data_IF_443057750395
#
_entry.id   IF_443057750395
#
_cell.length_a   1.000
_cell.length_b   1.000
_cell.length_c   1.000
_cell.angle_alpha   90.00
_cell.angle_beta   90.00
_cell.angle_gamma   90.00
#
_symmetry.space_group_name_H-M   'P 1'
#
loop_
_entity.id
_entity.type
_entity.pdbx_description
1 polymer ?
#
# COMPACT_ATOMS: atom_id res chain seq x y z
N UNK A 1 15.11 17.56 -9.88
CA UNK A 1 13.75 16.55 -10.73
C UNK A 1 12.62 16.98 -9.89
N UNK A 2 11.77 17.38 -10.60
CA UNK A 2 10.33 17.07 -9.85
C UNK A 2 9.72 15.70 -10.09
N UNK A 3 8.88 15.38 -9.27
CA UNK A 3 8.06 13.82 -9.43
C UNK A 3 6.63 13.98 -10.02
N UNK A 4 6.63 13.27 -10.41
CA UNK A 4 5.26 13.56 -11.45
C UNK A 4 4.47 12.00 -11.30
N UNK A 5 3.03 12.09 -10.88
CA UNK A 5 2.40 10.65 -11.19
C UNK A 5 1.71 10.86 -12.42
N UNK A 6 1.35 9.84 -12.77
CA UNK A 6 1.13 9.67 -14.27
C UNK A 6 -0.65 9.08 -13.84
N UNK A 7 -1.76 10.02 -14.23
CA UNK A 7 -2.99 9.84 -14.00
C UNK A 7 -3.64 9.34 -15.62
N UNK A 8 -2.80 9.71 -16.77
CA UNK A 8 -3.43 9.39 -18.15
C UNK A 8 -2.34 8.60 -18.26
N UNK A 9 -2.42 6.92 -18.23
CA UNK A 9 -1.30 6.17 -19.28
C UNK A 9 -1.07 6.29 -20.61
N UNK A 10 0.42 5.97 -20.97
CA UNK A 10 1.07 6.61 -22.36
C UNK A 10 1.83 5.28 -22.72
N UNK A 11 2.39 4.94 -24.08
CA UNK A 11 3.07 4.18 -24.62
C UNK A 11 4.62 3.71 -23.01
N UNK A 12 4.35 2.55 -22.72
CA UNK A 12 5.54 2.38 -21.50
C UNK A 12 5.14 2.91 -20.41
N UNK A 13 4.09 3.31 -19.88
CA UNK A 13 4.32 4.37 -18.63
C UNK A 13 2.61 3.85 -18.07
N UNK A 14 2.32 3.51 -17.06
CA UNK A 14 0.83 3.13 -16.14
C UNK A 14 0.61 4.34 -15.74
N UNK A 15 -0.83 4.39 -15.46
CA UNK A 15 -1.15 4.86 -14.57
C UNK A 15 -1.24 4.31 -13.08
N UNK A 16 -0.79 5.41 -12.14
CA UNK A 16 0.17 5.53 -10.93
C UNK A 16 1.59 5.35 -10.48
N UNK A 17 2.04 5.42 -11.79
CA UNK A 17 3.89 5.13 -11.94
C UNK A 17 4.04 6.70 -11.58
N UNK A 18 5.36 6.88 -10.82
CA UNK A 18 6.07 7.75 -10.56
C UNK A 18 6.82 7.83 -11.49
N UNK A 19 6.86 9.02 -12.17
CA UNK A 19 7.95 9.55 -13.11
C UNK A 19 8.72 10.96 -12.73
N UNK A 20 10.16 10.82 -12.73
CA UNK A 20 10.95 11.90 -12.49
C UNK A 20 10.91 12.87 -13.79
N UNK A 21 11.04 14.06 -13.77
CA UNK A 21 11.04 14.93 -15.20
C UNK A 21 12.16 16.36 -14.65
N UNK A 22 12.93 16.81 -15.23
CA UNK A 22 14.02 17.98 -15.19
C UNK A 22 12.93 18.70 -16.55
N UNK A 23 12.53 18.62 -16.94
CA UNK A 23 11.29 19.50 -18.02
C UNK A 23 10.54 19.01 -18.23
N UNK A 24 9.06 19.28 -18.11
CA UNK A 24 7.90 19.07 -18.23
C UNK A 24 7.52 19.30 -19.77
N UNK A 25 7.48 18.34 -20.79
CA UNK A 25 6.94 18.90 -22.21
C UNK A 25 5.16 19.56 -21.95
N UNK A 26 5.05 20.50 -22.77
CA UNK A 26 3.30 20.86 -22.40
C UNK A 26 2.35 19.26 -22.89
N UNK A 27 2.76 19.01 -23.42
CA UNK A 27 1.79 17.52 -24.25
C UNK A 27 1.95 16.38 -23.02
N UNK A 28 2.70 16.31 -22.07
CA UNK A 28 2.60 15.72 -20.62
C UNK A 28 2.02 15.82 -19.73
N UNK A 29 1.69 17.40 -19.82
CA UNK A 29 1.05 18.11 -18.31
C UNK A 29 -0.10 17.56 -18.05
N UNK A 30 -1.39 16.84 -19.28
CA UNK A 30 -2.56 16.67 -18.69
C UNK A 30 -2.47 15.14 -18.31
N UNK A 31 -1.74 14.35 -18.67
CA UNK A 31 -1.08 12.99 -18.34
C UNK A 31 -0.38 12.83 -16.78
N UNK A 32 0.12 13.89 -16.33
CA UNK A 32 0.45 13.97 -15.05
C UNK A 32 0.15 14.48 -13.81
N UNK A 33 0.22 14.51 -12.94
CA UNK A 33 0.61 15.33 -11.57
C UNK A 33 1.49 16.00 -10.99
N UNK A 34 1.63 16.97 -10.73
CA UNK A 34 3.00 17.27 -9.54
C UNK A 34 2.92 16.50 -8.09
N UNK A 35 3.89 15.71 -7.80
CA UNK A 35 3.35 15.01 -6.60
C UNK A 35 4.46 15.49 -5.64
N UNK A 36 3.69 16.36 -4.98
CA UNK A 36 4.40 17.54 -3.86
C UNK A 36 4.41 16.77 -2.98
N UNK A 37 5.61 16.93 -1.74
CA UNK A 37 5.91 15.82 -1.22
C UNK A 37 4.77 15.46 0.07
N UNK A 38 3.71 16.32 -0.08
CA UNK A 38 2.69 15.94 1.28
C UNK A 38 1.42 15.18 0.16
N UNK A 39 1.67 14.83 -1.00
CA UNK A 39 1.30 14.20 -1.76
C UNK A 39 1.25 12.50 -1.44
N UNK A 40 2.94 12.47 -1.59
CA UNK A 40 3.94 11.16 -1.68
C UNK A 40 3.63 10.36 -0.14
N UNK A 41 3.24 11.28 0.80
CA UNK A 41 2.74 10.58 2.22
C UNK A 41 0.99 10.06 2.05
N UNK A 42 0.47 10.59 1.23
CA UNK A 42 -1.07 9.98 0.43
C UNK A 42 -0.68 8.90 -0.19
N UNK A 43 -0.14 9.03 -0.66
CA UNK A 43 0.27 7.48 -1.87
C UNK A 43 1.26 6.49 -1.32
N UNK A 44 1.08 5.74 -0.88
CA UNK A 44 1.50 4.68 0.18
C UNK A 44 1.31 3.94 -1.33
N UNK A 45 2.19 3.53 -1.62
CA UNK A 45 2.00 1.95 -2.49
C UNK A 45 1.27 0.92 -2.07
N UNK A 46 0.81 0.64 -2.39
CA UNK A 46 -0.23 -1.01 -1.78
C UNK A 46 1.29 -1.88 -1.43
N UNK A 47 1.73 -1.83 -0.48
CA UNK A 47 2.11 -2.22 0.78
C UNK A 47 0.82 -2.12 1.71
N UNK A 48 0.49 -3.04 1.78
CA UNK A 48 -0.88 -3.15 2.85
C UNK A 48 -0.31 -2.44 4.21
N UNK A 49 -1.17 -1.25 4.49
CA UNK A 49 -0.38 -0.64 5.99
C UNK A 49 -0.70 -2.24 6.79
N UNK A 50 0.22 -2.25 7.88
CA UNK A 50 -0.53 -3.33 9.07
C UNK A 50 -1.19 -2.45 9.72
N UNK A 51 -2.58 -2.95 9.11
CA UNK A 51 -3.72 -2.57 9.94
C UNK A 51 -3.62 -3.33 10.72
N UNK A 52 -3.86 -2.93 11.92
CA UNK A 52 -3.50 -4.01 13.17
C UNK A 52 -4.58 -4.85 13.19
N UNK A 53 -3.98 -6.53 12.72
CA UNK A 53 -4.97 -7.05 11.89
C UNK A 53 -5.88 -7.34 12.83
N UNK A 54 -7.57 -7.47 12.40
CA UNK A 54 -8.95 -7.10 13.14
C UNK A 54 -8.70 -8.77 13.81
N UNK A 55 -8.94 -8.97 15.25
CA UNK A 55 -9.74 -9.90 15.42
C UNK A 55 -9.88 -11.47 14.93
N UNK A 56 -10.50 -11.09 13.19
CA UNK A 56 -11.42 -12.04 12.58
C UNK A 56 -10.49 -12.69 11.98
N UNK A 57 -9.23 -11.25 11.07
CA UNK A 57 -8.21 -11.65 9.91
C UNK A 57 -6.71 -12.55 10.69
N UNK A 58 -7.29 -11.90 11.89
CA UNK A 58 -6.10 -13.30 13.27
C UNK A 58 -6.88 -14.47 13.27
N UNK A 59 -7.96 -15.02 13.47
CA UNK A 59 -8.33 -16.09 13.34
C UNK A 59 -8.45 -17.01 12.11
N UNK A 60 -8.60 -16.04 10.77
CA UNK A 60 -8.41 -16.69 9.79
C UNK A 60 -7.41 -17.12 9.54
N UNK A 61 -6.23 -16.25 9.65
CA UNK A 61 -4.83 -16.75 9.66
C UNK A 61 -3.90 -18.02 10.52
N UNK A 62 -4.71 -17.93 11.87
CA UNK A 62 -4.35 -19.26 12.67
C UNK A 62 -5.45 -20.65 12.49
N UNK A 63 -6.54 -20.34 11.52
CA UNK A 63 -7.32 -21.41 10.90
C UNK A 63 -6.71 -21.97 10.10
N UNK A 64 -5.97 -21.36 8.95
CA UNK A 64 -5.58 -21.53 7.61
C UNK A 64 -4.12 -22.38 8.32
N UNK A 65 -3.42 -21.30 9.10
CA UNK A 65 -2.29 -22.13 9.69
C UNK A 65 -2.09 -23.47 10.54
N UNK A 66 -3.76 -24.14 10.60
CA UNK A 66 -4.10 -25.29 11.34
C UNK A 66 -3.55 -24.94 12.96
N UNK A 67 -3.45 -23.76 13.59
CA UNK A 67 -3.09 -23.55 14.95
C UNK A 67 -4.26 -23.55 15.32
N UNK A 68 -4.70 -24.26 17.38
CA UNK A 68 -5.80 -24.56 18.06
C UNK A 68 -5.58 -23.10 18.41
N UNK A 69 -6.69 -22.20 18.30
CA UNK A 69 -6.80 -21.19 19.57
C UNK A 69 -7.68 -20.82 20.37
N UNK A 70 -7.68 -20.77 21.62
CA UNK A 70 -8.89 -20.44 21.79
C UNK A 70 -9.36 -18.96 21.49
N UNK A 71 -11.17 -19.02 21.10
CA UNK A 71 -12.05 -18.49 20.79
C UNK A 71 -12.23 -16.72 21.75
N UNK A 72 -11.99 -17.34 23.06
CA UNK A 72 -12.08 -16.51 24.28
C UNK A 72 -11.04 -15.71 24.07
N UNK A 73 -9.46 -16.06 23.42
CA UNK A 73 -8.54 -15.41 23.87
C UNK A 73 -8.49 -14.11 23.51
N UNK A 74 -8.04 -13.13 23.96
CA UNK A 74 -7.85 -11.77 23.13
C UNK A 74 -6.63 -11.62 22.06
N UNK A 75 -7.17 -10.51 21.60
CA UNK A 75 -6.52 -10.30 19.86
C UNK A 75 -4.90 -10.02 19.94
N UNK A 76 -4.39 -9.58 21.12
CA UNK A 76 -3.31 -9.54 21.39
C UNK A 76 -2.18 -11.07 21.44
N UNK A 77 -2.93 -11.79 21.94
CA UNK A 77 -2.68 -13.17 22.27
C UNK A 77 -2.82 -14.50 21.14
N UNK A 78 -3.76 -13.83 20.33
CA UNK A 78 -4.08 -14.51 18.76
C UNK A 78 -2.87 -14.32 17.98
N UNK A 79 -2.46 -12.74 17.99
CA UNK A 79 -1.33 -12.03 17.61
C UNK A 79 -0.31 -12.98 17.98
N UNK A 80 -0.07 -12.51 18.89
CA UNK A 80 1.25 -13.20 19.50
C UNK A 80 1.42 -15.14 19.01
N UNK A 81 0.75 -15.61 18.90
CA UNK A 81 0.56 -16.97 18.09
C UNK A 81 0.63 -16.97 16.59
N UNK A 82 1.12 -16.10 15.80
CA UNK A 82 1.23 -15.84 14.46
C UNK A 82 2.92 -15.75 14.40
N UNK A 83 3.65 -16.68 13.79
CA UNK A 83 4.79 -16.14 13.43
C UNK A 83 5.00 -14.91 13.36
N UNK A 84 5.73 -13.95 13.87
CA UNK A 84 6.19 -12.82 13.29
C UNK A 84 7.35 -13.07 12.46
N UNK A 85 7.42 -12.58 11.27
CA UNK A 85 8.26 -12.59 10.36
C UNK A 85 9.74 -11.74 9.89
#
# INVERSE_FOLDING_TARGET
MAKYEVIIPWYGVVKGQTVDFDELHPVLKPNVRLLSDEAAAALTPSIEQPKKPTKKEVIEKLTELGIEFDEKAKVDELIALLPEE
#
